data_IF_492902440285
#
_entry.id   IF_492902440285
#
_cell.length_a   1.000
_cell.length_b   1.000
_cell.length_c   1.000
_cell.angle_alpha   90.00
_cell.angle_beta   90.00
_cell.angle_gamma   90.00
#
_symmetry.space_group_name_H-M   'P 1'
#
loop_
_entity.id
_entity.type
_entity.pdbx_description
1 polymer ?
#
# COMPACT_ATOMS: atom_id res chain seq x y z
N UNK A 1 26.98 16.33 63.27
CA UNK A 1 26.77 17.07 62.10
C UNK A 1 26.98 16.11 61.08
N UNK A 2 25.77 15.35 60.60
CA UNK A 2 25.82 14.52 59.65
C UNK A 2 25.17 15.47 58.06
N UNK A 3 25.72 15.74 57.57
CA UNK A 3 24.73 16.27 56.29
C UNK A 3 24.47 14.99 55.51
N UNK A 4 23.38 14.83 55.41
CA UNK A 4 22.52 13.54 54.50
C UNK A 4 22.13 15.06 53.14
N UNK A 5 23.29 14.20 52.57
CA UNK A 5 23.46 14.03 50.64
C UNK A 5 21.78 13.55 50.06
N UNK A 6 21.45 14.29 49.87
CA UNK A 6 19.92 13.62 48.85
C UNK A 6 20.18 13.41 47.56
N UNK A 7 20.78 12.23 47.13
CA UNK A 7 20.76 11.88 45.82
C UNK A 7 18.81 11.83 44.72
N UNK A 8 19.17 13.09 44.57
CA UNK A 8 18.07 12.69 43.18
C UNK A 8 18.32 12.03 42.06
N UNK A 9 17.55 10.89 42.33
CA UNK A 9 17.85 9.80 41.23
C UNK A 9 16.78 10.00 40.50
N UNK A 10 17.15 10.97 39.32
CA UNK A 10 16.07 11.29 38.23
C UNK A 10 15.89 10.03 37.15
N UNK A 11 14.72 9.08 37.55
CA UNK A 11 14.68 8.49 36.49
C UNK A 11 13.80 8.52 35.53
N UNK A 12 14.96 8.55 34.32
CA UNK A 12 14.48 9.24 32.97
C UNK A 12 14.01 8.36 32.23
N UNK A 13 12.50 8.60 32.04
CA UNK A 13 11.50 7.21 31.68
C UNK A 13 11.70 7.35 30.05
N UNK A 14 12.33 7.02 29.24
CA UNK A 14 12.51 7.10 27.67
C UNK A 14 11.18 6.25 27.30
N UNK A 15 10.14 7.40 27.01
CA UNK A 15 9.23 6.67 25.99
C UNK A 15 9.56 6.69 24.42
N UNK A 16 9.86 5.31 24.44
CA UNK A 16 10.17 4.79 22.95
C UNK A 16 9.15 4.79 22.66
N UNK A 17 8.17 5.44 21.70
CA UNK A 17 7.15 5.51 20.81
C UNK A 17 8.05 5.24 19.34
N UNK A 18 7.41 3.74 19.46
CA UNK A 18 7.34 2.58 18.79
C UNK A 18 6.03 3.30 17.38
N UNK A 19 7.09 3.81 16.69
CA UNK A 19 6.61 4.24 15.01
C UNK A 19 5.80 2.70 14.74
N UNK A 20 4.87 2.33 14.60
CA UNK A 20 4.06 1.08 13.95
C UNK A 20 4.29 1.65 12.72
N UNK A 21 5.21 1.21 11.81
CA UNK A 21 5.29 1.12 10.36
C UNK A 21 4.05 0.55 9.38
N UNK A 22 3.10 0.94 8.99
CA UNK A 22 1.92 0.61 8.21
C UNK A 22 2.66 -0.10 6.96
N UNK A 23 2.86 -1.21 6.98
CA UNK A 23 2.77 -1.97 5.79
C UNK A 23 2.43 -2.32 4.76
N UNK A 24 1.91 -2.14 3.49
CA UNK A 24 1.60 -1.93 2.53
C UNK A 24 1.41 -3.33 1.98
N UNK A 25 0.39 -4.27 1.98
CA UNK A 25 0.59 -5.76 1.06
C UNK A 25 -0.11 -5.01 -0.44
N UNK A 26 0.81 -5.96 -1.61
CA UNK A 26 0.45 -6.06 -2.59
C UNK A 26 0.33 -7.36 -3.12
N UNK A 27 -0.78 -7.95 -3.68
CA UNK A 27 -0.95 -8.76 -4.15
C UNK A 27 -0.88 -9.41 -5.63
N UNK A 28 0.01 -9.88 -5.91
CA UNK A 28 0.51 -10.00 -7.34
C UNK A 28 0.47 -11.49 -7.86
N UNK A 29 0.88 -11.78 -9.35
CA UNK A 29 0.63 -12.81 -9.98
C UNK A 29 1.83 -14.37 -9.40
N UNK A 30 3.02 -13.90 -8.81
CA UNK A 30 4.25 -14.64 -8.34
C UNK A 30 5.43 -14.88 -9.43
N UNK A 31 5.79 -15.36 -9.23
CA UNK A 31 7.24 -16.10 -9.78
C UNK A 31 7.82 -14.43 -10.46
N UNK A 32 8.31 -14.61 -11.83
CA UNK A 32 9.44 -13.41 -12.44
C UNK A 32 8.65 -12.20 -12.60
N UNK A 33 7.22 -12.21 -12.73
CA UNK A 33 5.87 -11.17 -12.54
C UNK A 33 6.52 -10.51 -11.73
N UNK A 34 6.21 -10.96 -10.40
CA UNK A 34 6.22 -10.45 -8.97
C UNK A 34 7.48 -10.01 -8.73
N UNK A 35 8.51 -10.41 -9.22
CA UNK A 35 9.88 -10.10 -9.14
C UNK A 35 10.51 -8.68 -9.76
N UNK A 36 10.02 -8.84 -10.85
CA UNK A 36 10.40 -7.50 -12.15
C UNK A 36 9.38 -6.43 -11.16
N UNK A 37 8.30 -6.37 -10.88
CA UNK A 37 7.31 -5.42 -10.32
C UNK A 37 8.30 -5.13 -8.44
N UNK A 38 8.95 -5.82 -8.13
CA UNK A 38 10.19 -5.57 -6.72
C UNK A 38 10.77 -4.30 -7.36
N UNK A 39 11.52 -4.96 -7.82
CA UNK A 39 12.75 -4.59 -8.70
C UNK A 39 12.34 -3.60 -9.48
N UNK A 40 11.68 -3.46 -10.20
CA UNK A 40 11.26 -2.41 -11.26
C UNK A 40 10.51 -1.02 -10.14
N UNK A 41 9.90 -0.73 -9.13
CA UNK A 41 9.13 -0.05 -8.51
C UNK A 41 8.74 -0.22 -7.27
N UNK A 42 9.02 -1.43 -6.65
CA UNK A 42 8.59 -1.64 -5.51
C UNK A 42 9.71 -1.78 -4.36
N UNK A 43 10.51 -1.97 -4.52
CA UNK A 43 11.70 -2.13 -3.63
C UNK A 43 12.44 -0.35 -3.94
N UNK A 44 12.34 0.44 -5.08
CA UNK A 44 12.74 1.65 -5.16
C UNK A 44 11.22 2.48 -4.11
N UNK A 45 10.27 2.24 -4.93
CA UNK A 45 9.07 2.96 -3.68
C UNK A 45 9.51 2.85 -2.12
N UNK A 46 9.17 1.32 -1.51
CA UNK A 46 9.42 1.29 -0.24
C UNK A 46 10.89 1.78 0.31
N UNK A 47 11.73 2.46 -0.51
CA UNK A 47 13.03 3.35 0.27
C UNK A 47 13.02 4.54 0.21
N UNK A 48 11.99 4.80 -0.85
CA UNK A 48 12.12 6.42 -0.71
C UNK A 48 11.13 6.63 0.09
N UNK A 49 9.96 6.01 0.62
CA UNK A 49 8.93 6.35 1.49
C UNK A 49 9.38 6.08 2.51
N UNK A 50 9.88 5.14 3.00
CA UNK A 50 10.32 4.21 4.40
C UNK A 50 9.25 3.48 4.85
N UNK A 51 8.05 3.09 3.40
CA UNK A 51 7.50 2.18 3.48
C UNK A 51 7.80 0.94 3.69
N UNK A 52 7.70 -0.46 4.48
CA UNK A 52 7.72 -1.70 4.01
C UNK A 52 6.91 -2.09 3.02
N UNK A 53 6.81 -3.05 2.16
CA UNK A 53 5.71 -3.91 1.10
C UNK A 53 6.23 -5.12 1.66
N UNK A 54 5.14 -5.62 1.51
CA UNK A 54 5.10 -7.04 1.59
C UNK A 54 3.91 -7.38 0.32
N UNK A 55 4.61 -8.58 0.04
CA UNK A 55 4.22 -9.22 -1.48
C UNK A 55 3.29 -10.41 -0.68
N UNK A 56 2.68 -10.94 -1.90
CA UNK A 56 1.58 -11.94 -1.72
C UNK A 56 1.50 -12.33 -2.65
N UNK A 57 1.45 -14.14 -3.32
CA UNK A 57 0.87 -14.50 -4.69
C UNK A 57 -0.25 -15.03 -4.87
N UNK A 58 -0.43 -14.45 -5.56
CA UNK A 58 -2.30 -14.98 -5.87
C UNK A 58 -2.53 -15.39 -7.39
N UNK A 59 -3.31 -16.26 -7.67
CA UNK A 59 -3.68 -16.82 -8.81
C UNK A 59 -4.99 -16.18 -9.49
N UNK A 60 -5.18 -14.68 -9.56
CA UNK A 60 -5.65 -13.98 -10.11
C UNK A 60 -7.67 -13.87 -9.89
N UNK A 61 -8.04 -12.89 -10.69
CA UNK A 61 -9.46 -12.73 -10.29
C UNK A 61 -10.32 -12.04 -8.75
N UNK A 62 -11.43 -12.04 -9.08
CA UNK A 62 -12.04 -11.35 -7.47
C UNK A 62 -12.62 -12.37 -6.35
N UNK A 63 -12.20 -13.84 -6.05
CA UNK A 63 -12.45 -14.21 -5.38
C UNK A 63 -12.16 -14.15 -4.13
N UNK A 64 -10.88 -13.99 -3.83
CA UNK A 64 -10.13 -14.04 -2.69
C UNK A 64 -10.61 -12.61 -2.31
N UNK A 65 -10.52 -11.57 -3.17
CA UNK A 65 -10.77 -10.32 -2.25
C UNK A 65 -12.45 -9.93 -1.90
N UNK A 66 -13.77 -10.85 -2.66
CA UNK A 66 -14.62 -11.40 -2.60
C UNK A 66 -14.56 -11.55 -0.98
N UNK A 67 -14.20 -12.95 -0.77
CA UNK A 67 -14.01 -13.61 0.36
C UNK A 67 -13.69 -12.61 1.86
N UNK A 68 -12.54 -11.83 1.84
CA UNK A 68 -11.61 -10.71 2.39
C UNK A 68 -12.85 -10.12 2.86
N UNK A 69 -13.97 -9.63 2.12
CA UNK A 69 -14.58 -8.44 2.28
C UNK A 69 -15.70 -9.24 2.76
N UNK A 70 -16.46 -9.96 2.62
CA UNK A 70 -17.36 -10.97 3.48
C UNK A 70 -17.10 -11.22 4.37
N UNK A 71 -15.73 -11.31 4.79
CA UNK A 71 -15.32 -11.74 6.62
C UNK A 71 -15.02 -10.44 7.39
N UNK A 72 -15.14 -9.51 6.68
CA UNK A 72 -14.68 -8.06 7.05
C UNK A 72 -13.70 -7.62 7.52
N UNK A 73 -12.76 -8.48 7.09
CA UNK A 73 -11.17 -8.32 7.03
C UNK A 73 -10.15 -8.14 5.66
N UNK A 74 -9.96 -6.87 5.02
CA UNK A 74 -9.36 -6.99 4.12
C UNK A 74 -7.55 -6.59 4.53
N UNK A 75 -6.75 -7.72 3.91
CA UNK A 75 -5.26 -7.83 4.08
C UNK A 75 -4.35 -7.49 3.12
N UNK A 76 -5.44 -6.86 1.83
CA UNK A 76 -4.30 -6.62 0.62
C UNK A 76 -4.46 -5.38 0.75
N UNK A 77 -3.85 -4.17 0.35
CA UNK A 77 -3.88 -3.02 0.26
C UNK A 77 -4.22 -2.43 -1.45
N UNK A 78 -3.51 -3.46 -2.22
CA UNK A 78 -2.83 -3.18 -3.53
C UNK A 78 -3.36 -4.59 -4.31
N UNK A 79 -3.52 -4.77 -5.52
CA UNK A 79 -3.83 -6.14 -6.14
C UNK A 79 -3.70 -5.70 -7.61
N UNK A 80 -3.27 -6.44 -8.16
CA UNK A 80 -2.80 -6.72 -9.64
C UNK A 80 -3.95 -7.57 -10.19
N UNK A 81 -4.83 -7.28 -11.06
CA UNK A 81 -5.70 -7.36 -11.75
C UNK A 81 -5.85 -7.55 -12.83
N UNK A 82 -6.79 -8.54 -14.07
CA UNK A 82 -7.07 -8.37 -15.17
C UNK A 82 -7.40 -6.93 -15.42
N UNK A 83 -7.99 -6.24 -16.84
CA UNK A 83 -8.48 -5.01 -17.15
C UNK A 83 -10.46 -5.45 -16.81
N UNK A 84 -10.81 -6.64 -17.26
CA UNK A 84 -12.00 -7.20 -16.78
C UNK A 84 -12.63 -6.98 -15.42
N UNK A 85 -11.41 -7.56 -15.01
CA UNK A 85 -11.53 -7.61 -13.51
C UNK A 85 -11.40 -6.69 -12.66
N UNK A 86 -11.12 -5.47 -13.10
CA UNK A 86 -11.02 -3.69 -12.37
C UNK A 86 -12.53 -3.69 -12.62
N UNK A 87 -13.55 -3.70 -14.08
CA UNK A 87 -14.73 -3.09 -14.33
C UNK A 87 -15.12 -3.72 -13.41
N UNK A 88 -15.49 -5.26 -13.18
CA UNK A 88 -16.11 -6.10 -12.24
C UNK A 88 -16.39 -4.98 -10.92
N UNK A 89 -15.19 -5.52 -10.46
CA UNK A 89 -14.31 -5.10 -9.18
C UNK A 89 -15.09 -3.79 -8.70
N UNK A 90 -15.11 -2.78 -9.58
CA UNK A 90 -15.75 -1.40 -9.55
C UNK A 90 -17.02 -1.74 -9.22
N UNK A 91 -17.77 -2.35 -10.08
CA UNK A 91 -18.87 -2.18 -10.09
C UNK A 91 -19.61 -2.84 -9.06
N UNK A 92 -18.74 -4.01 -7.91
CA UNK A 92 -19.44 -4.66 -6.84
C UNK A 92 -18.85 -4.14 -5.89
N UNK A 93 -18.05 -2.66 -6.14
CA UNK A 93 -17.68 -1.83 -4.93
C UNK A 93 -16.26 -2.79 -4.02
N UNK A 94 -15.47 -3.46 -4.75
CA UNK A 94 -13.94 -3.73 -4.06
C UNK A 94 -13.51 -3.01 -4.62
N UNK A 95 -13.30 -2.36 -5.15
CA UNK A 95 -12.45 -1.51 -4.87
C UNK A 95 -12.31 0.04 -4.69
N UNK A 96 -11.17 1.32 -4.27
CA UNK A 96 -11.26 2.48 -4.09
C UNK A 96 -11.15 2.73 -6.06
N UNK A 97 -12.65 3.88 -5.70
CA UNK A 97 -12.29 4.18 -7.40
C UNK A 97 -11.16 6.10 -6.89
N UNK A 98 -10.64 6.59 -7.91
CA UNK A 98 -9.59 7.28 -7.74
C UNK A 98 -10.04 8.42 -8.53
N UNK A 99 -10.18 9.52 -7.99
CA UNK A 99 -9.87 10.95 -9.46
C UNK A 99 -8.81 11.13 -9.74
N UNK A 100 -8.24 10.37 -10.93
CA UNK A 100 -7.49 10.36 -11.56
C UNK A 100 -6.53 11.81 -11.55
N UNK A 101 -6.78 13.24 -11.83
CA UNK A 101 -6.71 13.78 -12.08
C UNK A 101 -6.38 14.83 -11.15
N UNK A 102 -6.93 14.42 -9.88
CA UNK A 102 -6.73 14.99 -8.58
C UNK A 102 -5.65 13.99 -7.74
N UNK A 103 -5.62 13.10 -7.77
CA UNK A 103 -5.11 11.82 -6.78
C UNK A 103 -3.75 11.72 -7.65
N UNK A 104 -3.51 11.78 -8.63
CA UNK A 104 -1.80 11.08 -9.68
C UNK A 104 -1.52 12.75 -9.98
N UNK A 105 -0.23 12.74 -10.26
CA UNK A 105 0.42 13.61 -10.90
C UNK A 105 0.03 13.52 -12.42
N UNK A 106 0.42 14.84 -13.45
CA UNK A 106 0.41 14.80 -14.96
C UNK A 106 1.62 14.16 -14.77
N UNK A 107 1.41 13.15 -16.22
CA UNK A 107 2.97 13.13 -16.97
C UNK A 107 4.04 14.13 -16.94
N UNK A 108 4.95 13.55 -17.16
CA UNK A 108 6.23 14.79 -17.30
C UNK A 108 6.16 15.65 -18.44
N UNK A 109 4.87 15.86 -19.78
CA UNK A 109 4.53 16.09 -20.91
C UNK A 109 3.81 16.91 -20.82
N UNK A 110 2.72 17.01 -19.21
CA UNK A 110 2.21 17.65 -19.12
C UNK A 110 0.36 17.13 -19.83
N UNK A 111 0.76 15.67 -19.97
CA UNK A 111 -0.69 15.05 -20.43
C UNK A 111 -1.39 14.85 -18.99
N UNK A 112 -2.42 14.92 -18.55
CA UNK A 112 -3.24 14.52 -17.16
C UNK A 112 -3.44 13.36 -16.98
N UNK A 113 -3.57 12.84 -15.87
CA UNK A 113 -3.73 11.52 -15.67
C UNK A 113 -4.37 10.62 -16.21
N UNK A 114 -5.86 11.33 -15.88
CA UNK A 114 -7.08 11.13 -16.53
C UNK A 114 -7.12 10.09 -18.02
N UNK A 115 -6.00 11.19 -18.61
CA UNK A 115 -5.35 10.71 -20.33
C UNK A 115 -4.30 9.72 -20.28
N UNK A 116 -3.66 9.63 -19.23
CA UNK A 116 -2.23 9.02 -19.19
C UNK A 116 -2.09 7.35 -19.33
N UNK A 117 -3.25 7.22 -17.76
CA UNK A 117 -3.56 6.03 -17.37
C UNK A 117 -4.73 5.63 -18.45
N UNK A 118 -4.51 4.41 -18.98
CA UNK A 118 -5.58 3.87 -20.19
C UNK A 118 -6.93 4.28 -20.42
N UNK A 119 -6.65 4.88 -21.81
CA UNK A 119 -8.09 5.86 -22.25
C UNK A 119 -9.00 5.02 -22.55
N UNK A 120 -8.96 3.40 -22.52
CA UNK A 120 -10.04 2.32 -22.16
C UNK A 120 -10.66 1.73 -21.17
N UNK A 121 -10.37 2.05 -20.21
CA UNK A 121 -10.74 1.82 -19.00
C UNK A 121 -11.71 2.86 -18.64
N UNK A 122 -13.47 2.54 -18.75
CA UNK A 122 -14.50 3.69 -18.36
C UNK A 122 -14.08 3.95 -17.25
N UNK A 123 -14.33 4.83 -17.10
CA UNK A 123 -14.12 6.17 -15.50
C UNK A 123 -15.86 5.65 -14.70
#
# INVERSE_FOLDING_TARGET
MRKLSKLLLTLAFALSISSTSYAVTVASWGGAYTESQKLGYGDPTAKKLGIPINWVDYSGGLSEIKAQKAAGKITWDIIDVFAMDTINGCDEGLFVKFDFDKDFPAAPDGTPASKDFFTSMPS
#
